data_IF_971379703443
#
_entry.id   IF_971379703443
#
_cell.length_a   1.000
_cell.length_b   1.000
_cell.length_c   1.000
_cell.angle_alpha   90.00
_cell.angle_beta   90.00
_cell.angle_gamma   90.00
#
_symmetry.space_group_name_H-M   'P 1'
#
loop_
_entity.id
_entity.type
_entity.pdbx_description
1 polymer ?
#
# COMPACT_ATOMS: atom_id res chain seq x y z
N UNK A 1 16.49 16.04 -0.46
CA UNK A 1 16.52 15.12 -0.41
C UNK A 1 16.68 13.93 1.23
N UNK A 2 17.84 14.52 2.22
CA UNK A 2 17.59 13.70 3.16
C UNK A 2 16.33 13.85 4.18
N UNK A 3 15.09 14.65 3.57
CA UNK A 3 13.92 14.94 4.74
C UNK A 3 13.09 13.57 4.06
N UNK A 4 12.84 13.77 2.68
CA UNK A 4 12.36 12.86 1.87
C UNK A 4 12.99 11.09 2.02
N UNK A 5 13.75 11.01 2.02
CA UNK A 5 14.35 9.65 2.12
C UNK A 5 13.98 8.98 3.43
N UNK A 6 13.97 9.92 4.66
CA UNK A 6 13.63 9.57 5.89
C UNK A 6 12.14 9.36 5.95
N UNK A 7 11.35 10.10 5.14
CA UNK A 7 9.92 10.15 5.03
C UNK A 7 9.33 8.99 4.42
N UNK A 8 10.56 8.47 3.43
CA UNK A 8 10.31 7.13 2.56
C UNK A 8 10.58 5.64 3.25
N UNK A 9 11.02 5.66 4.09
CA UNK A 9 11.48 4.76 5.07
C UNK A 9 10.62 4.73 5.93
N UNK A 10 10.25 5.72 6.67
CA UNK A 10 9.19 5.54 7.97
C UNK A 10 7.86 4.96 6.81
N UNK A 11 7.05 5.33 5.68
CA UNK A 11 6.32 5.26 4.79
C UNK A 11 6.36 3.64 5.05
N UNK A 12 7.66 3.33 4.41
CA UNK A 12 7.66 2.03 3.89
C UNK A 12 7.69 0.85 5.09
N UNK A 13 8.10 1.24 6.39
CA UNK A 13 7.85 0.53 7.50
C UNK A 13 6.23 0.36 8.07
N UNK A 14 5.40 1.43 8.04
CA UNK A 14 4.35 1.35 7.72
C UNK A 14 3.88 0.89 7.08
N UNK A 15 3.23 0.63 6.01
CA UNK A 15 2.95 -0.23 4.68
C UNK A 15 3.28 -1.87 4.92
N UNK A 16 4.64 -1.90 5.75
CA UNK A 16 4.82 -3.21 5.98
C UNK A 16 3.93 -3.85 7.12
N UNK A 17 3.95 -2.48 7.94
CA UNK A 17 3.73 -3.63 9.17
C UNK A 17 2.03 -3.31 9.21
N UNK A 18 1.19 -2.49 8.13
CA UNK A 18 0.05 -2.53 8.08
C UNK A 18 -0.59 -3.76 6.95
N UNK A 19 0.17 -4.30 5.97
CA UNK A 19 0.20 -5.21 5.45
C UNK A 19 0.22 -6.50 6.29
N UNK A 20 0.95 -6.74 7.07
CA UNK A 20 1.28 -7.85 8.56
C UNK A 20 -0.07 -7.58 8.87
N UNK A 21 -0.52 -7.04 9.54
CA UNK A 21 -1.41 -6.51 10.35
C UNK A 21 -2.79 -6.99 9.78
N UNK A 22 -3.16 -6.96 8.25
CA UNK A 22 -4.22 -6.88 7.56
C UNK A 22 -4.31 -8.51 7.43
N UNK A 23 -3.06 -9.32 7.19
CA UNK A 23 -3.00 -10.62 6.87
C UNK A 23 -3.49 -11.13 8.27
N UNK A 24 -3.23 -10.96 9.29
CA UNK A 24 -3.36 -11.74 10.37
C UNK A 24 -4.85 -11.74 11.27
N UNK A 25 -5.56 -10.40 10.79
CA UNK A 25 -7.26 -10.15 11.05
C UNK A 25 -7.89 -11.01 9.51
N UNK A 26 -7.49 -12.17 9.29
CA UNK A 26 -8.22 -13.13 8.43
C UNK A 26 -10.01 -13.11 8.55
N UNK A 27 -10.68 -12.74 7.81
CA UNK A 27 -12.35 -12.96 8.15
C UNK A 27 -12.46 -14.20 7.76
N UNK A 28 -11.56 -15.25 7.39
CA UNK A 28 -12.16 -16.98 7.66
C UNK A 28 -12.74 -17.04 6.15
N UNK A 29 -12.79 -16.25 4.93
CA UNK A 29 -13.27 -16.29 3.83
C UNK A 29 -11.85 -17.12 3.10
N UNK A 30 -12.59 -18.47 2.42
CA UNK A 30 -11.31 -19.26 1.61
C UNK A 30 -10.77 -18.22 0.27
N UNK A 31 -11.01 -17.31 0.11
CA UNK A 31 -10.74 -16.41 -1.10
C UNK A 31 -9.41 -15.58 -0.63
N UNK A 32 -9.64 -14.98 1.10
CA UNK A 32 -8.00 -14.81 1.30
C UNK A 32 -7.08 -15.89 1.85
N UNK A 33 -6.20 -15.86 0.43
CA UNK A 33 -4.69 -16.37 0.31
C UNK A 33 -3.55 -15.47 0.31
N UNK A 34 -2.46 -15.94 0.64
CA UNK A 34 -1.61 -15.41 0.60
C UNK A 34 -0.48 -15.29 -0.59
N UNK A 35 -1.14 -16.15 -1.69
CA UNK A 35 -0.87 -16.13 -3.36
C UNK A 35 -0.67 -15.09 -3.78
N UNK A 36 -1.13 -13.96 -3.60
CA UNK A 36 -0.84 -12.87 -4.26
C UNK A 36 -0.91 -11.36 -3.21
N UNK A 37 -0.07 -10.50 -3.87
CA UNK A 37 0.37 -9.74 -3.11
C UNK A 37 -0.72 -8.47 -3.24
N UNK A 38 -1.41 -8.93 -4.42
CA UNK A 38 -2.80 -7.79 -4.54
C UNK A 38 -3.53 -7.82 -4.22
N UNK A 39 -4.02 -8.97 -3.10
CA UNK A 39 -5.05 -9.77 -2.68
C UNK A 39 -5.76 -8.49 -1.85
N UNK A 40 -5.58 -7.74 -1.91
CA UNK A 40 -6.32 -6.35 -0.84
C UNK A 40 -6.92 -5.60 -2.07
N UNK A 41 -6.76 -5.79 -3.22
CA UNK A 41 -7.44 -4.61 -4.29
C UNK A 41 -8.60 -6.01 -4.61
N UNK A 42 -8.67 -7.00 -4.58
CA UNK A 42 -9.72 -7.53 -5.18
C UNK A 42 -11.00 -7.51 -4.10
N UNK A 43 -12.44 -7.11 -4.37
CA UNK A 43 -13.35 -7.73 -3.91
C UNK A 43 -14.02 -9.03 -4.09
N UNK A 44 -13.87 -9.89 -3.36
CA UNK A 44 -14.03 -11.44 -3.56
C UNK A 44 -15.76 -11.40 -3.71
N UNK A 45 -15.73 -11.96 -5.08
CA UNK A 45 -17.35 -12.55 -5.46
C UNK A 45 -18.08 -13.41 -4.47
N UNK A 46 -19.13 -13.22 -3.92
CA UNK A 46 -19.36 -13.73 -2.80
C UNK A 46 -19.66 -15.19 -3.60
N UNK A 47 -19.45 -16.76 -2.54
CA UNK A 47 -20.05 -17.49 -3.09
C UNK A 47 -21.18 -18.33 -2.99
N UNK A 48 -22.21 -17.38 -2.04
CA UNK A 48 -23.53 -17.63 -2.42
C UNK A 48 -24.37 -16.63 -3.32
N UNK A 49 -24.80 -17.46 -3.82
CA UNK A 49 -25.68 -17.77 -5.19
C UNK A 49 -27.06 -16.81 -4.80
N UNK A 50 -27.31 -17.09 -3.88
CA UNK A 50 -29.04 -16.84 -3.20
C UNK A 50 -28.88 -15.43 -2.18
N UNK A 51 -29.52 -14.74 -2.00
CA UNK A 51 -29.57 -13.27 -1.45
C UNK A 51 -30.02 -13.65 -0.05
N UNK A 52 -29.32 -14.32 0.39
CA UNK A 52 -29.39 -14.36 1.84
C UNK A 52 -28.41 -13.64 2.77
N UNK A 53 -28.91 -12.87 3.74
CA UNK A 53 -27.96 -11.64 4.76
C UNK A 53 -27.32 -12.32 5.15
N UNK A 54 -25.85 -11.75 5.31
CA UNK A 54 -24.87 -12.39 6.06
C UNK A 54 -25.15 -11.54 7.35
N UNK A 55 -23.93 -12.44 8.38
CA UNK A 55 -23.74 -12.35 9.44
C UNK A 55 -23.31 -10.99 10.10
N UNK A 56 -24.18 -10.26 10.60
CA UNK A 56 -24.04 -9.28 11.02
C UNK A 56 -22.25 -8.58 11.73
N UNK A 57 -21.57 -9.95 12.31
CA UNK A 57 -20.92 -10.02 13.25
C UNK A 57 -19.49 -10.24 12.11
N UNK A 58 -19.82 -11.19 10.58
CA UNK A 58 -18.90 -11.29 10.16
C UNK A 58 -18.83 -9.74 9.41
N UNK A 59 -19.96 -9.29 8.87
CA UNK A 59 -20.03 -7.91 8.42
C UNK A 59 -18.84 -6.90 9.04
N UNK A 60 -19.39 -6.76 10.22
CA UNK A 60 -18.46 -6.04 10.67
C UNK A 60 -16.94 -6.04 10.96
N UNK A 61 -16.47 -7.10 10.44
CA UNK A 61 -15.12 -7.69 10.51
C UNK A 61 -14.54 -7.18 9.22
N UNK A 62 -15.13 -7.59 8.13
CA UNK A 62 -15.08 -7.22 7.11
C UNK A 62 -15.22 -5.67 6.80
N UNK A 63 -16.03 -4.41 7.23
CA UNK A 63 -15.97 -3.31 7.02
C UNK A 63 -14.34 -2.75 7.68
N UNK A 64 -14.28 -3.77 8.89
CA UNK A 64 -13.12 -2.72 9.68
C UNK A 64 -11.81 -3.12 8.77
N UNK A 65 -11.35 -4.73 8.21
CA UNK A 65 -10.61 -4.55 7.43
C UNK A 65 -10.72 -3.99 5.86
N UNK A 66 -11.53 -4.24 5.54
CA UNK A 66 -11.64 -2.78 4.06
C UNK A 66 -11.46 -1.58 4.71
N UNK A 67 -11.55 -1.06 5.89
CA UNK A 67 -11.15 -0.02 6.53
C UNK A 67 -9.77 0.31 6.68
N UNK A 68 -8.95 -0.66 6.89
CA UNK A 68 -7.61 -0.38 7.03
C UNK A 68 -6.96 -1.10 5.89
N UNK A 69 -7.31 -1.93 4.91
CA UNK A 69 -7.30 -1.87 3.38
C UNK A 69 -7.20 -0.24 2.79
N UNK A 70 -7.77 0.12 3.00
CA UNK A 70 -7.92 1.92 2.73
C UNK A 70 -7.02 2.74 2.95
N UNK A 71 -6.54 2.45 4.30
CA UNK A 71 -5.60 3.20 4.79
C UNK A 71 -4.33 2.98 4.41
N UNK A 72 -4.43 1.29 4.33
CA UNK A 72 -2.85 0.60 3.18
C UNK A 72 -2.56 2.01 2.01
N UNK A 73 -3.62 2.08 1.25
CA UNK A 73 -3.51 2.90 -0.03
C UNK A 73 -3.49 4.13 -0.20
N UNK A 74 -3.90 4.95 1.17
CA UNK A 74 -3.31 5.86 1.31
C UNK A 74 -1.68 6.26 1.17
N UNK A 75 -1.29 5.00 2.43
CA UNK A 75 -0.10 4.90 2.69
C UNK A 75 0.45 4.77 1.28
N UNK A 76 0.36 3.81 0.51
CA UNK A 76 0.91 3.83 -0.43
C UNK A 76 0.76 5.02 -1.44
N UNK A 77 0.06 5.74 -1.83
CA UNK A 77 0.11 6.83 -2.43
C UNK A 77 0.61 7.89 -2.10
N UNK A 78 0.92 7.97 -0.27
CA UNK A 78 1.83 8.65 -0.09
C UNK A 78 3.26 8.60 -0.76
N UNK A 79 3.49 7.00 -0.75
CA UNK A 79 5.07 6.34 -1.17
C UNK A 79 5.21 6.80 -2.42
N UNK A 80 3.84 6.66 -3.54
CA UNK A 80 4.20 7.22 -4.53
C UNK A 80 4.96 8.55 -4.75
N UNK A 81 4.15 9.51 -4.45
CA UNK A 81 4.25 10.67 -4.22
C UNK A 81 5.64 11.62 -3.57
N UNK A 82 6.18 10.78 -2.35
CA UNK A 82 7.06 11.00 -1.78
C UNK A 82 8.59 10.15 -2.64
N UNK A 83 8.30 9.43 -3.33
CA UNK A 83 9.39 8.79 -5.08
C UNK A 83 9.47 9.60 -5.80
N UNK A 84 8.68 10.24 -6.41
CA UNK A 84 8.46 11.25 -7.15
C UNK A 84 8.96 12.36 -6.84
N UNK A 85 8.90 13.28 -5.97
CA UNK A 85 9.62 14.13 -5.45
C UNK A 85 10.95 13.32 -5.12
N UNK A 86 11.48 12.21 -4.48
CA UNK A 86 12.90 12.16 -4.54
C UNK A 86 13.70 11.77 -6.01
N UNK A 87 12.97 11.06 -6.87
CA UNK A 87 13.03 10.72 -8.58
C UNK A 87 13.54 12.52 -8.75
N UNK A 88 12.72 13.43 -8.67
CA UNK A 88 12.96 14.99 -9.35
C UNK A 88 14.38 15.45 -8.86
N UNK A 89 14.71 15.35 -7.18
CA UNK A 89 15.58 15.86 -6.70
C UNK A 89 16.96 14.90 -7.24
N UNK A 90 16.81 13.81 -7.63
CA UNK A 90 17.68 12.80 -7.59
C UNK A 90 18.11 13.29 -9.35
N UNK A 91 17.60 13.58 -9.94
CA UNK A 91 17.58 14.11 -12.01
C UNK A 91 18.25 15.14 -11.34
N UNK A 92 18.39 16.49 -10.65
CA UNK A 92 18.37 17.46 -10.50
C UNK A 92 20.22 17.10 -10.23
N UNK A 93 20.70 16.26 -9.29
CA UNK A 93 21.56 15.73 -8.72
C UNK A 93 22.48 15.29 -10.08
N UNK A 94 22.29 14.76 -10.97
CA UNK A 94 22.82 14.02 -12.23
C UNK A 94 22.67 15.11 -13.30
N UNK A 95 21.83 16.10 -13.45
CA UNK A 95 22.13 17.03 -14.07
C UNK A 95 23.26 18.25 -13.76
N UNK A 96 23.26 18.21 -12.35
CA UNK A 96 24.40 19.37 -11.98
C UNK A 96 25.71 18.70 -12.46
N UNK A 97 25.77 17.41 -11.69
CA UNK A 97 27.57 16.51 -11.80
C UNK A 97 27.64 16.75 -13.64
N UNK A 98 26.32 16.43 -14.39
CA UNK A 98 27.16 16.18 -15.71
C UNK A 98 27.25 17.52 -16.45
N UNK A 99 27.42 18.85 -15.61
CA UNK A 99 27.55 20.14 -15.79
C UNK A 99 28.48 20.49 -15.80
N UNK A 100 29.15 19.99 -14.27
CA UNK A 100 30.46 20.07 -14.16
C UNK A 100 31.55 19.00 -15.05
N UNK A 101 31.02 18.13 -15.41
CA UNK A 101 31.72 17.50 -16.08
C UNK A 101 32.17 17.63 -17.75
N UNK A 102 31.29 19.02 -17.97
CA UNK A 102 32.13 19.02 -19.31
C UNK A 102 33.09 20.54 -19.33
N UNK A 103 34.27 20.14 -19.91
CA UNK A 103 35.18 20.94 -20.56
C UNK A 103 34.69 22.37 -21.14
N UNK A 104 34.50 23.74 -20.52
CA UNK A 104 34.34 24.78 -21.28
C UNK A 104 35.61 24.93 -22.60
#
# INVERSE_FOLDING_TARGET
>A
MLGITIILILLSIICKFLSSYIKSIRTGDTNESDLTYWMFSYDFKSKNKEWLPEDGKFLKRKRQRNALVFVLYINVFLIFLSLNSFLAHLLDIIIEFKRFNYPI
#
